data_IF_493086399301
#
_entry.id   IF_493086399301
#
_cell.length_a   1.000
_cell.length_b   1.000
_cell.length_c   1.000
_cell.angle_alpha   90.00
_cell.angle_beta   90.00
_cell.angle_gamma   90.00
#
_symmetry.space_group_name_H-M   'P 1'
#
loop_
_entity.id
_entity.type
_entity.pdbx_description
1 polymer ?
#
# COMPACT_ATOMS: atom_id res chain seq x y z
N UNK A 1 44.92 2.92 39.13
CA UNK A 1 44.46 3.38 38.18
C UNK A 1 43.96 1.86 37.47
N UNK A 2 42.33 1.78 37.92
CA UNK A 2 41.81 0.61 37.25
C UNK A 2 41.07 1.32 35.93
N UNK A 3 41.17 1.14 35.04
CA UNK A 3 40.14 1.40 33.78
C UNK A 3 39.07 0.56 33.44
N UNK A 4 37.75 1.00 33.35
CA UNK A 4 36.67 0.60 33.60
C UNK A 4 36.49 0.64 31.87
N UNK A 5 36.65 -0.49 31.20
CA UNK A 5 36.10 -0.62 30.10
C UNK A 5 34.84 -1.27 30.00
N UNK A 6 33.64 -0.32 29.98
CA UNK A 6 32.21 -0.56 30.02
C UNK A 6 32.20 -1.10 28.31
N UNK A 7 32.28 -2.22 28.35
CA UNK A 7 31.84 -3.06 26.97
C UNK A 7 30.31 -2.30 26.98
N UNK A 8 29.77 -1.52 25.85
CA UNK A 8 28.39 -1.54 25.59
C UNK A 8 28.06 -3.17 24.88
N UNK A 9 27.76 -3.99 25.36
CA UNK A 9 26.96 -5.28 25.01
C UNK A 9 25.83 -4.57 24.23
N UNK A 10 26.02 -4.38 22.83
CA UNK A 10 24.76 -4.30 22.26
C UNK A 10 23.76 -5.38 22.31
N UNK A 11 22.93 -5.04 22.81
CA UNK A 11 21.82 -6.55 23.19
C UNK A 11 21.36 -7.17 21.89
N UNK A 12 21.88 -8.13 21.71
CA UNK A 12 21.92 -9.05 20.36
C UNK A 12 20.12 -9.69 20.57
N UNK A 13 19.61 -9.52 21.54
CA UNK A 13 18.22 -9.98 21.98
C UNK A 13 17.31 -8.66 21.19
N UNK A 14 17.49 -7.24 21.53
CA UNK A 14 17.18 -6.68 20.64
C UNK A 14 16.75 -6.19 18.87
N UNK A 15 17.98 -7.07 18.55
CA UNK A 15 18.42 -7.18 17.23
C UNK A 15 17.38 -8.58 16.60
N UNK A 16 16.94 -9.45 16.97
CA UNK A 16 16.29 -10.68 17.06
C UNK A 16 14.63 -10.25 17.10
N UNK A 17 14.59 -9.25 18.07
CA UNK A 17 12.80 -8.74 17.94
C UNK A 17 12.74 -7.67 17.12
N UNK A 18 13.41 -7.10 15.83
CA UNK A 18 13.36 -6.48 14.74
C UNK A 18 12.81 -7.00 13.22
N UNK A 19 13.07 -8.95 13.55
CA UNK A 19 12.75 -9.33 11.80
C UNK A 19 11.62 -10.55 12.40
N UNK A 20 10.38 -9.47 12.58
CA UNK A 20 8.87 -10.62 12.00
C UNK A 20 8.85 -11.52 11.23
N UNK A 21 8.75 -12.75 11.52
CA UNK A 21 8.77 -13.87 10.50
C UNK A 21 6.87 -14.20 10.45
N UNK A 22 5.88 -13.48 10.46
CA UNK A 22 4.83 -13.02 10.51
C UNK A 22 3.97 -11.96 10.41
N UNK A 23 2.90 -11.72 9.79
CA UNK A 23 2.07 -10.57 10.22
C UNK A 23 1.61 -10.19 11.63
N UNK A 24 1.33 -11.24 12.31
CA UNK A 24 0.89 -10.86 13.71
C UNK A 24 2.30 -10.05 14.53
N UNK A 25 3.23 -10.94 14.30
CA UNK A 25 4.72 -10.32 15.31
C UNK A 25 4.76 -8.57 14.20
N UNK A 26 4.95 -8.57 13.20
CA UNK A 26 5.06 -7.56 12.57
C UNK A 26 3.76 -6.68 13.13
N UNK A 27 2.72 -6.44 13.03
CA UNK A 27 1.55 -5.80 13.67
C UNK A 27 1.65 -5.72 15.52
N UNK A 28 1.99 -6.40 16.28
CA UNK A 28 2.28 -6.06 17.53
C UNK A 28 3.56 -5.13 17.47
N UNK A 29 4.96 -5.47 16.94
CA UNK A 29 6.29 -4.62 17.10
C UNK A 29 5.65 -3.17 16.41
N UNK A 30 4.71 -3.03 15.54
CA UNK A 30 4.46 -1.61 14.74
C UNK A 30 3.60 -1.05 15.87
N UNK A 31 3.02 -1.43 16.29
CA UNK A 31 1.64 -0.74 17.73
C UNK A 31 2.96 -0.84 18.80
N UNK A 32 3.76 -1.20 19.53
CA UNK A 32 4.57 -1.01 20.42
C UNK A 32 5.47 0.05 19.96
N UNK A 33 6.38 0.15 18.83
CA UNK A 33 6.91 1.43 18.48
C UNK A 33 5.95 2.90 18.57
N UNK A 34 5.01 2.93 17.84
CA UNK A 34 4.10 3.97 17.60
C UNK A 34 3.76 3.84 19.60
N UNK A 35 3.36 3.14 20.04
CA UNK A 35 3.38 3.88 21.56
C UNK A 35 4.64 4.27 22.52
N UNK A 36 5.56 3.92 22.30
CA UNK A 36 7.09 4.07 22.20
C UNK A 36 7.56 5.78 22.18
N UNK A 37 7.03 5.70 20.54
CA UNK A 37 7.75 6.76 19.65
C UNK A 37 6.70 7.58 19.47
N UNK A 38 5.23 7.40 18.82
CA UNK A 38 4.18 8.05 18.37
C UNK A 38 4.41 7.57 17.27
N UNK A 39 3.19 8.81 16.42
CA UNK A 39 2.46 7.68 15.02
C UNK A 39 3.94 8.52 13.97
N UNK A 40 4.75 9.24 14.51
CA UNK A 40 5.62 9.58 13.43
C UNK A 40 7.16 8.57 13.39
N UNK A 41 7.37 7.86 14.16
CA UNK A 41 8.45 6.65 14.54
C UNK A 41 8.49 6.61 13.14
N UNK A 42 9.79 6.17 12.94
CA UNK A 42 10.95 5.42 11.81
C UNK A 42 11.05 3.98 12.05
N UNK A 43 10.38 3.11 11.02
CA UNK A 43 10.14 1.56 10.98
C UNK A 43 10.86 1.28 10.23
N UNK A 44 12.10 1.57 9.53
CA UNK A 44 12.62 0.93 8.38
C UNK A 44 13.76 0.30 9.26
N UNK A 45 14.35 0.55 10.48
CA UNK A 45 15.26 -0.67 10.82
C UNK A 45 14.38 -2.16 11.04
N UNK A 46 13.18 -2.25 10.73
CA UNK A 46 12.45 -3.21 10.97
C UNK A 46 12.72 -4.62 9.75
N UNK A 47 13.35 -5.13 9.21
CA UNK A 47 13.56 -6.48 8.51
C UNK A 47 12.00 -7.04 8.50
N UNK A 48 11.26 -6.47 7.35
CA UNK A 48 9.97 -6.88 6.56
C UNK A 48 10.14 -8.32 5.87
N UNK A 49 11.40 -7.95 5.06
CA UNK A 49 12.03 -9.35 3.64
C UNK A 49 10.87 -10.42 3.57
N UNK A 50 10.61 -10.93 4.96
CA UNK A 50 10.13 -12.22 5.22
C UNK A 50 8.56 -12.44 4.93
N UNK A 51 7.73 -11.00 5.14
CA UNK A 51 6.37 -11.09 5.34
C UNK A 51 5.66 -10.97 4.18
N UNK A 52 5.03 -12.34 3.49
CA UNK A 52 3.93 -12.57 2.65
C UNK A 52 2.59 -11.46 2.39
N UNK A 53 2.32 -11.60 3.88
CA UNK A 53 1.04 -10.81 4.45
C UNK A 53 1.24 -9.90 4.76
N UNK A 54 0.84 -8.24 4.46
CA UNK A 54 0.76 -7.20 5.03
C UNK A 54 -0.77 -6.47 5.10
N UNK A 55 -1.67 -7.44 4.98
CA UNK A 55 -3.02 -7.40 4.97
C UNK A 55 -3.85 -6.51 6.12
N UNK A 56 -4.22 -5.13 6.64
CA UNK A 56 -4.48 -4.48 7.74
C UNK A 56 -3.39 -4.42 8.27
N UNK A 57 -2.38 -3.98 8.00
CA UNK A 57 -1.06 -3.71 8.72
C UNK A 57 -1.67 -2.19 9.32
N UNK A 58 -1.64 -1.22 8.52
CA UNK A 58 -2.22 0.10 8.78
C UNK A 58 -3.59 0.65 9.00
N UNK A 59 -4.44 -0.82 8.89
CA UNK A 59 -6.04 -0.12 9.03
C UNK A 59 -6.34 0.74 10.00
N UNK A 60 -7.28 1.80 10.03
CA UNK A 60 -7.98 2.93 11.06
C UNK A 60 -6.75 3.23 11.40
N UNK A 61 -5.39 3.54 11.02
CA UNK A 61 -4.20 4.05 11.66
C UNK A 61 -3.85 5.59 11.71
N UNK A 62 -3.82 6.44 12.62
CA UNK A 62 -3.31 7.69 12.30
C UNK A 62 -0.99 7.57 12.19
N UNK A 63 -0.87 6.32 11.94
CA UNK A 63 0.60 6.32 11.62
C UNK A 63 0.80 7.39 10.16
N UNK A 64 2.30 7.99 10.61
CA UNK A 64 2.74 8.90 9.66
C UNK A 64 4.08 8.97 9.38
N UNK A 65 4.91 7.95 10.10
CA UNK A 65 6.60 7.19 10.12
C UNK A 65 6.90 7.09 8.61
N UNK A 66 7.69 6.43 8.93
CA UNK A 66 8.87 6.54 7.92
C UNK A 66 8.98 4.60 7.70
N UNK A 67 8.84 4.13 6.49
CA UNK A 67 8.83 3.13 5.90
C UNK A 67 9.16 3.11 4.59
N UNK A 68 9.95 3.98 4.53
CA UNK A 68 10.28 4.02 2.96
C UNK A 68 11.39 3.22 2.48
N UNK A 69 12.19 2.33 3.42
CA UNK A 69 13.59 1.29 3.11
C UNK A 69 13.08 0.09 3.25
N UNK A 70 11.48 -0.27 3.44
CA UNK A 70 10.85 -1.49 3.79
C UNK A 70 10.99 -2.29 2.03
N UNK A 71 11.92 -3.31 2.19
CA UNK A 71 12.02 -4.73 1.55
C UNK A 71 10.76 -5.44 1.34
N UNK A 72 9.60 -4.94 0.44
CA UNK A 72 8.29 -5.54 0.39
C UNK A 72 8.04 -6.43 -0.79
N UNK A 73 9.34 -6.95 -1.16
CA UNK A 73 9.64 -7.93 -2.63
C UNK A 73 8.85 -9.15 -2.35
N UNK A 74 9.01 -9.51 -1.25
CA UNK A 74 8.33 -10.76 -1.18
C UNK A 74 7.06 -10.88 -0.80
N UNK A 75 5.97 -9.84 -0.95
CA UNK A 75 4.15 -9.55 -0.50
C UNK A 75 3.63 -9.98 -1.50
N UNK A 76 3.09 -10.80 -1.42
CA UNK A 76 2.06 -11.23 -2.15
C UNK A 76 0.14 -10.15 -2.00
N UNK A 77 -0.10 -9.99 -0.60
CA UNK A 77 -1.41 -9.55 -0.20
C UNK A 77 -1.36 -8.13 0.59
N UNK A 78 -1.72 -7.46 0.43
CA UNK A 78 -1.78 -6.21 0.51
C UNK A 78 -2.97 -5.48 0.99
N UNK A 79 -4.01 -6.66 0.79
CA UNK A 79 -5.31 -6.01 1.42
C UNK A 79 -5.74 -5.14 2.48
N UNK A 80 -6.58 -4.21 2.18
CA UNK A 80 -7.22 -2.93 3.13
C UNK A 80 -5.77 -3.07 4.22
N UNK A 81 -4.14 -2.61 3.45
CA UNK A 81 -3.07 -2.06 4.39
C UNK A 81 -2.69 -1.09 4.83
N UNK A 82 -3.74 0.45 4.32
CA UNK A 82 -3.88 1.49 4.65
C UNK A 82 -5.28 2.34 4.55
N UNK A 83 -5.80 1.06 4.84
CA UNK A 83 -7.73 1.21 4.79
C UNK A 83 -7.89 2.47 5.68
N UNK A 84 -8.63 3.27 5.54
CA UNK A 84 -9.14 4.20 6.97
C UNK A 84 -7.88 5.05 7.23
N UNK A 85 -6.70 5.27 6.22
CA UNK A 85 -5.22 5.30 6.93
C UNK A 85 -4.97 7.22 7.34
N UNK A 86 -4.26 7.32 7.87
CA UNK A 86 -3.15 8.81 7.90
C UNK A 86 -1.72 8.73 7.18
N UNK A 87 -1.75 8.03 6.56
CA UNK A 87 -0.32 7.55 6.17
C UNK A 87 -0.47 8.42 4.72
N UNK A 88 0.83 8.80 4.31
CA UNK A 88 0.63 9.84 3.18
C UNK A 88 2.57 9.74 2.84
N UNK A 89 3.03 8.78 3.57
CA UNK A 89 4.74 8.54 3.51
C UNK A 89 5.28 8.43 2.00
N UNK A 90 6.61 8.40 1.99
CA UNK A 90 6.81 7.95 0.64
C UNK A 90 7.47 6.36 0.37
N UNK A 91 6.52 5.69 -0.37
CA UNK A 91 6.76 4.03 -0.65
C UNK A 91 6.73 4.21 -2.52
N UNK A 92 7.18 5.33 -2.90
CA UNK A 92 7.74 5.22 -4.30
C UNK A 92 9.10 4.13 -5.07
N UNK A 93 9.66 3.72 -3.96
CA UNK A 93 10.59 2.99 -3.80
C UNK A 93 9.91 1.46 -3.65
N UNK A 94 9.30 0.85 -3.31
CA UNK A 94 8.74 -0.20 -3.13
C UNK A 94 8.62 -1.32 -4.39
N UNK A 95 8.68 -2.21 -4.24
CA UNK A 95 8.76 -3.80 -5.38
C UNK A 95 7.84 -4.26 -5.00
N UNK A 96 6.62 -4.14 -5.75
CA UNK A 96 5.44 -4.46 -5.46
C UNK A 96 5.04 -5.82 -6.70
N UNK A 97 6.40 -6.00 -7.03
CA UNK A 97 5.89 -6.85 -8.48
C UNK A 97 5.40 -8.61 -8.12
N UNK A 98 5.71 -8.72 -7.08
CA UNK A 98 4.72 -10.00 -6.50
C UNK A 98 3.63 -10.12 -5.86
N UNK A 99 3.44 -8.57 -5.96
CA UNK A 99 1.17 -8.02 -5.29
C UNK A 99 0.68 -8.95 -6.33
N UNK A 100 -0.45 -9.51 -5.70
CA UNK A 100 -1.84 -10.06 -6.17
C UNK A 100 -2.87 -9.61 -5.65
N UNK A 101 -3.09 -8.96 -4.49
CA UNK A 101 -4.27 -8.50 -3.90
C UNK A 101 -3.91 -7.31 -3.32
N UNK A 102 -4.42 -5.80 -4.00
CA UNK A 102 -4.30 -4.51 -3.34
C UNK A 102 -6.09 -4.22 -3.27
N UNK A 103 -6.65 -5.40 -3.09
CA UNK A 103 -8.11 -4.83 -2.81
C UNK A 103 -7.98 -4.01 -1.33
N UNK A 104 -9.25 -2.54 -1.56
CA UNK A 104 -8.97 -1.79 -1.11
C UNK A 104 -7.55 -0.99 0.28
N UNK A 105 -6.60 -0.87 -0.17
CA UNK A 105 -5.09 -1.11 0.30
C UNK A 105 -5.50 0.84 0.29
N UNK A 106 -5.74 1.45 -0.46
CA UNK A 106 -6.09 3.27 0.14
C UNK A 106 -6.99 3.60 -0.12
N UNK A 107 -8.49 2.89 0.34
CA UNK A 107 -9.79 3.68 0.88
C UNK A 107 -9.67 4.24 2.04
N UNK A 108 -10.48 4.90 1.88
CA UNK A 108 -10.52 6.09 2.99
C UNK A 108 -9.11 7.21 3.16
N UNK A 109 -8.27 6.82 2.52
CA UNK A 109 -7.04 7.21 2.98
C UNK A 109 -6.78 8.31 2.65
N UNK A 110 -5.73 9.08 3.33
CA UNK A 110 -5.31 10.30 2.49
C UNK A 110 -3.91 10.12 1.81
N UNK A 111 -3.84 9.11 1.55
CA UNK A 111 -2.12 8.95 0.59
C UNK A 111 -2.42 9.63 -0.71
N UNK A 112 -1.51 10.37 -1.05
CA UNK A 112 -1.17 10.68 -2.61
C UNK A 112 0.25 10.61 -3.55
N UNK A 113 0.78 9.90 -2.71
CA UNK A 113 2.24 9.84 -2.72
C UNK A 113 2.43 9.10 -4.23
N UNK A 114 3.79 9.14 -4.97
CA UNK A 114 4.37 8.66 -6.29
C UNK A 114 4.15 7.28 -6.17
N UNK A 115 3.48 6.73 -6.91
CA UNK A 115 3.49 5.53 -7.15
C UNK A 115 3.12 5.24 -8.63
N UNK A 116 3.79 5.62 -9.71
CA UNK A 116 3.54 5.56 -10.76
C UNK A 116 4.66 4.74 -11.25
N UNK A 117 5.74 4.02 -10.61
CA UNK A 117 6.51 3.37 -11.21
C UNK A 117 6.27 2.08 -10.41
N UNK A 118 5.63 1.78 -9.67
CA UNK A 118 5.40 0.29 -9.05
C UNK A 118 5.19 -0.81 -10.43
N UNK A 119 5.20 -1.98 -10.79
CA UNK A 119 4.74 -2.99 -11.66
C UNK A 119 3.52 -3.43 -10.31
N UNK A 120 2.44 -3.26 -11.84
CA UNK A 120 1.60 -3.81 -11.13
C UNK A 120 1.20 -4.97 -11.97
N UNK A 121 1.40 -5.06 -12.62
CA UNK A 121 1.85 -6.37 -13.93
C UNK A 121 1.28 -7.95 -13.58
N UNK A 122 1.78 -7.91 -11.57
CA UNK A 122 1.46 -9.51 -11.47
C UNK A 122 -0.43 -9.40 -10.85
N UNK A 123 -0.73 -8.06 -10.58
CA UNK A 123 -2.27 -7.73 -9.59
C UNK A 123 -3.20 -8.17 -10.06
N UNK A 124 -4.22 -9.03 -9.48
CA UNK A 124 -5.30 -9.84 -9.89
C UNK A 124 -6.66 -8.86 -9.64
N UNK A 125 -6.90 -8.27 -8.11
CA UNK A 125 -7.60 -7.90 -7.57
C UNK A 125 -7.32 -6.38 -7.02
N UNK A 126 -8.21 -5.76 -7.54
CA UNK A 126 -8.11 -3.93 -7.05
C UNK A 126 -9.45 -3.67 -6.98
N UNK A 127 -10.03 -4.05 -6.33
CA UNK A 127 -11.18 -3.44 -5.77
C UNK A 127 -11.53 -2.70 -5.24
N UNK A 128 -11.83 -1.71 -5.11
CA UNK A 128 -12.11 -0.11 -4.01
C UNK A 128 -10.60 0.09 -3.82
N UNK A 129 -9.86 -0.01 -4.08
CA UNK A 129 -8.24 0.52 -4.35
C UNK A 129 -7.93 1.84 -3.78
N UNK A 130 -9.02 2.47 -4.39
CA UNK A 130 -9.07 4.21 -4.56
C UNK A 130 -10.17 4.76 -4.07
N UNK A 131 -10.87 3.96 -3.11
CA UNK A 131 -12.97 4.24 -3.38
C UNK A 131 -12.31 5.63 -2.27
N UNK A 132 -12.91 6.30 -1.95
CA UNK A 132 -13.13 7.71 -1.17
C UNK A 132 -12.32 7.85 -0.76
N UNK A 133 -10.84 8.12 -1.86
CA UNK A 133 -9.46 8.33 -0.89
C UNK A 133 -9.21 10.00 -1.70
N UNK A 134 -7.94 10.26 -1.60
CA UNK A 134 -7.29 11.75 -1.92
C UNK A 134 -6.49 11.32 -3.64
N UNK A 135 -6.33 10.01 -3.61
CA UNK A 135 -5.39 9.59 -4.36
C UNK A 135 -5.64 10.35 -5.77
N UNK A 136 -4.80 11.00 -6.25
CA UNK A 136 -4.41 11.72 -7.43
C UNK A 136 -3.11 11.39 -8.05
N UNK A 137 -2.40 10.63 -8.14
CA UNK A 137 -1.41 10.79 -8.64
C UNK A 137 -0.97 9.76 -9.89
N UNK A 138 -0.05 9.62 -10.87
CA UNK A 138 -0.54 9.47 -12.26
C UNK A 138 0.07 8.03 -12.01
N UNK A 139 -1.03 7.32 -12.98
CA UNK A 139 -1.12 5.80 -12.66
C UNK A 139 -1.04 5.28 -14.32
N UNK A 140 -1.31 6.38 -14.86
CA UNK A 140 -1.56 5.72 -16.39
C UNK A 140 -0.84 5.26 -17.27
N UNK A 141 0.50 4.79 -16.57
CA UNK A 141 1.35 3.50 -17.44
C UNK A 141 1.34 2.25 -16.71
N UNK A 142 0.26 2.04 -15.48
CA UNK A 142 0.07 0.91 -15.17
C UNK A 142 -0.12 -0.46 -16.03
N UNK A 143 0.44 -1.19 -16.09
CA UNK A 143 -0.37 -2.86 -17.01
C UNK A 143 -1.33 -3.21 -15.85
N UNK A 144 -2.62 -3.26 -16.40
CA UNK A 144 -3.30 -3.74 -15.67
C UNK A 144 -4.26 -4.83 -16.26
N UNK A 145 -3.37 -5.45 -17.57
CA UNK A 145 -3.79 -6.48 -18.19
C UNK A 145 -4.56 -7.63 -17.51
N UNK A 146 -3.27 -8.02 -15.89
CA UNK A 146 -4.01 -9.35 -15.54
C UNK A 146 -4.67 -9.30 -14.66
N UNK A 147 -5.02 -7.91 -14.48
CA UNK A 147 -6.77 -7.74 -13.36
C UNK A 147 -7.48 -8.15 -13.81
N UNK A 148 -8.32 -8.87 -12.77
CA UNK A 148 -9.64 -9.33 -13.20
C UNK A 148 -10.68 -8.68 -12.52
N UNK A 149 -10.75 -7.56 -11.69
CA UNK A 149 -11.69 -6.75 -10.55
C UNK A 149 -11.05 -5.72 -10.21
N UNK A 150 -11.92 -4.88 -10.39
CA UNK A 150 -11.42 -3.53 -9.90
C UNK A 150 -12.89 -2.41 -9.67
N UNK A 151 -14.15 -3.32 -9.81
CA UNK A 151 -15.62 -3.13 -8.74
C UNK A 151 -14.63 -1.66 -7.79
N UNK A 152 -15.71 -0.55 -7.93
CA UNK A 152 -15.44 0.58 -6.99
C UNK A 152 -14.45 1.08 -6.98
N UNK A 153 -12.97 0.68 -7.52
CA UNK A 153 -11.84 1.24 -7.75
C UNK A 153 -11.65 2.70 -7.23
N UNK A 154 -12.52 3.66 -8.13
CA UNK A 154 -12.10 5.11 -7.68
C UNK A 154 -13.01 5.27 -7.19
N UNK A 155 -14.34 4.63 -7.08
CA UNK A 155 -16.02 5.72 -6.61
C UNK A 155 -16.17 6.64 -5.32
N UNK A 156 -16.36 7.37 -5.21
CA UNK A 156 -16.06 8.58 -4.35
C UNK A 156 -14.55 9.48 -4.30
N UNK A 157 -13.60 9.01 -5.33
CA UNK A 157 -12.83 9.44 -5.23
C UNK A 157 -12.18 10.65 -5.75
N UNK A 158 -11.11 11.19 -5.87
CA UNK A 158 -10.39 12.65 -6.18
C UNK A 158 -9.69 12.40 -7.59
N UNK A 159 -9.78 11.17 -7.60
CA UNK A 159 -9.13 11.07 -9.01
C UNK A 159 -9.19 11.62 -10.69
N UNK A 160 -8.69 12.21 -11.21
CA UNK A 160 -8.66 12.84 -12.40
C UNK A 160 -7.47 12.17 -13.74
N UNK A 161 -6.81 11.63 -13.14
CA UNK A 161 -5.59 11.07 -14.30
C UNK A 161 -6.20 10.35 -15.42
N UNK A 162 -5.32 10.42 -16.57
CA UNK A 162 -5.96 9.71 -17.96
C UNK A 162 -5.31 8.39 -17.53
N UNK A 163 -6.35 7.54 -18.02
CA UNK A 163 -6.64 5.89 -17.96
C UNK A 163 -6.64 5.06 -19.57
N UNK A 164 -6.73 5.74 -20.21
CA UNK A 164 -7.23 5.52 -21.95
C UNK A 164 -6.57 4.97 -22.46
N UNK A 165 -5.36 4.76 -21.65
CA UNK A 165 -4.32 3.32 -22.41
C UNK A 165 -4.08 2.11 -21.60
N UNK A 166 -4.84 1.93 -20.62
CA UNK A 166 -4.91 0.67 -19.76
C UNK A 166 -5.94 -0.68 -20.58
N UNK A 167 -5.03 -1.70 -20.61
CA UNK A 167 -5.90 -3.07 -21.02
C UNK A 167 -6.59 -3.40 -20.50
N UNK A 168 -7.92 -3.70 -20.31
CA UNK A 168 -9.06 -3.80 -19.38
C UNK A 168 -9.57 -5.34 -19.92
N UNK A 169 -9.16 -5.60 -20.92
CA UNK A 169 -10.08 -6.78 -21.55
C UNK A 169 -9.94 -8.22 -20.89
N UNK A 170 -9.44 -8.29 -19.57
CA UNK A 170 -9.48 -9.25 -19.00
C UNK A 170 -10.06 -9.00 -17.58
N UNK A 171 -10.59 -7.87 -17.48
CA UNK A 171 -11.78 -7.29 -16.02
C UNK A 171 -13.01 -8.14 -16.21
N UNK A 172 -13.27 -8.73 -14.89
CA UNK A 172 -14.90 -9.51 -14.82
C UNK A 172 -15.71 -8.20 -14.19
N UNK A 173 -15.06 -7.59 -13.25
CA UNK A 173 -15.86 -6.93 -12.36
C UNK A 173 -15.33 -5.48 -12.14
N UNK A 174 -15.84 -4.27 -12.89
CA UNK A 174 -15.58 -3.12 -12.96
C UNK A 174 -16.87 -2.50 -12.93
N UNK A 175 -18.12 -2.75 -11.70
CA UNK A 175 -19.50 -2.44 -11.24
C UNK A 175 -18.75 -0.70 -10.56
N UNK A 176 -19.43 0.24 -10.66
CA UNK A 176 -19.60 1.30 -10.13
C UNK A 176 -17.38 2.19 -10.02
N UNK A 177 -16.70 1.18 -10.68
CA UNK A 177 -15.50 1.76 -10.97
C UNK A 177 -15.30 3.52 -10.94
N UNK A 178 -16.22 4.21 -11.45
CA UNK A 178 -15.79 5.70 -11.65
C UNK A 178 -16.91 6.23 -10.81
N UNK A 179 -18.11 5.59 -10.14
CA UNK A 179 -19.22 6.09 -9.28
C UNK A 179 -19.13 7.39 -8.44
N UNK A 180 -19.01 8.68 -8.97
CA UNK A 180 -19.34 9.88 -8.10
C UNK A 180 -17.78 10.20 -8.10
N UNK A 181 -16.98 9.85 -9.00
CA UNK A 181 -15.50 10.47 -9.17
C UNK A 181 -15.73 11.41 -10.02
N UNK A 182 -14.68 12.50 -10.05
CA UNK A 182 -14.52 13.37 -11.66
C UNK A 182 -14.70 11.84 -12.88
N UNK A 183 -14.13 11.23 -12.74
CA UNK A 183 -14.22 10.02 -13.66
C UNK A 183 -15.26 9.55 -14.66
N UNK A 184 -16.82 9.90 -13.58
CA UNK A 184 -18.09 8.96 -13.74
C UNK A 184 -18.86 10.26 -15.49
N UNK A 185 -18.12 11.41 -15.30
CA UNK A 185 -18.33 12.34 -16.32
C UNK A 185 -17.46 12.58 -17.39
N UNK A 186 -16.13 12.16 -17.30
CA UNK A 186 -15.07 11.81 -18.09
C UNK A 186 -14.17 10.32 -18.42
N UNK A 187 -14.95 9.54 -18.55
CA UNK A 187 -15.13 7.88 -19.20
C UNK A 187 -13.98 7.69 -19.77
N UNK A 188 -12.83 7.24 -19.54
CA UNK A 188 -11.81 6.78 -20.25
C UNK A 188 -12.25 5.86 -21.48
N UNK A 189 -11.50 6.14 -22.80
CA UNK A 189 -11.79 5.65 -24.18
C UNK A 189 -12.43 3.86 -24.18
N UNK A 190 -11.56 3.13 -23.23
CA UNK A 190 -12.09 1.43 -22.91
C UNK A 190 -13.66 1.75 -22.24
N UNK A 191 -14.13 2.37 -21.67
CA UNK A 191 -15.63 2.45 -20.69
C UNK A 191 -16.44 2.27 -21.57
N UNK A 192 -16.55 2.25 -22.92
CA UNK A 192 -17.34 2.28 -23.99
C UNK A 192 -18.63 1.51 -24.22
N UNK A 193 -19.60 1.60 -24.03
CA UNK A 193 -21.10 1.99 -24.00
C UNK A 193 -21.34 1.22 -23.25
N UNK A 194 -22.09 1.82 -22.03
CA UNK A 194 -23.26 0.83 -20.90
C UNK A 194 -23.69 -0.56 -21.74
N UNK A 195 -23.68 -1.24 -22.16
CA UNK A 195 -24.77 -2.23 -22.39
C UNK A 195 -25.48 -2.92 -21.42
#
# INVERSE_FOLDING_TARGET
>A
MRGLNEYITVDESRQDNLRPTNKKELKELIKRRMNEQGPRCDLNDIDVSKITDMSYLFDDSNFKGDISKWDVSSVVNMEYMFWCSDFDGDISKWDVSNVKNMNHMFDSSLFNGDISKWDVSNVRWMTGMFENSMFNSDISKWDVSNVKDMGSMFKYSNFKGNLDKWNVSNIVDKTWIFYRSPLDSREPRWWGSRD
#
